data_IF_610979747647
#
_entry.id   IF_610979747647
#
_cell.length_a   1.000
_cell.length_b   1.000
_cell.length_c   1.000
_cell.angle_alpha   90.00
_cell.angle_beta   90.00
_cell.angle_gamma   90.00
#
_symmetry.space_group_name_H-M   'P 1'
#
loop_
_entity.id
_entity.type
_entity.pdbx_description
1 polymer ?
#
# COMPACT_ATOMS: atom_id res chain seq x y z
N UNK A 1 56.07 8.77 8.95
CA UNK A 1 56.02 7.87 9.48
C UNK A 1 54.07 7.94 9.93
N UNK A 2 53.77 8.95 10.98
CA UNK A 2 52.51 9.37 11.11
C UNK A 2 51.89 9.74 10.33
N UNK A 3 51.89 10.87 9.23
CA UNK A 3 51.52 11.47 8.46
C UNK A 3 50.89 9.84 6.93
N UNK A 4 51.72 9.36 6.79
CA UNK A 4 51.50 7.71 5.85
C UNK A 4 50.62 7.01 6.56
N UNK A 5 50.39 6.95 7.48
CA UNK A 5 49.54 6.07 8.79
C UNK A 5 47.81 6.97 8.85
N UNK A 6 47.95 7.89 8.74
CA UNK A 6 47.09 8.92 8.48
C UNK A 6 46.41 9.24 7.21
N UNK A 7 46.81 8.85 6.21
CA UNK A 7 46.27 9.10 5.05
C UNK A 7 46.08 8.04 4.45
N UNK A 8 46.64 6.12 5.04
CA UNK A 8 46.05 5.25 4.40
C UNK A 8 44.90 5.07 5.70
N UNK A 9 44.64 5.50 6.68
CA UNK A 9 43.66 5.56 7.33
C UNK A 9 42.24 5.93 7.28
N UNK A 10 42.51 7.37 6.58
CA UNK A 10 41.45 7.97 5.65
C UNK A 10 40.92 7.47 3.92
N UNK A 11 42.01 6.66 3.58
CA UNK A 11 41.71 6.25 2.47
C UNK A 11 40.94 4.91 2.67
N UNK A 12 41.01 4.00 3.90
CA UNK A 12 40.78 3.02 4.15
C UNK A 12 38.74 3.23 4.69
N UNK A 13 38.77 4.75 5.66
CA UNK A 13 37.68 5.05 5.87
C UNK A 13 36.92 5.14 4.81
N UNK A 14 37.49 6.23 3.64
CA UNK A 14 37.10 6.83 2.77
C UNK A 14 36.08 5.65 1.59
N UNK A 15 37.23 4.54 1.73
CA UNK A 15 37.04 3.39 1.33
C UNK A 15 35.39 2.45 1.42
N UNK A 16 35.65 2.32 3.03
CA UNK A 16 34.24 1.77 3.71
C UNK A 16 33.19 2.70 3.72
N UNK A 17 33.29 3.88 3.41
CA UNK A 17 32.20 5.01 3.43
C UNK A 17 31.79 4.77 2.24
N UNK A 18 32.31 4.68 1.39
CA UNK A 18 32.11 4.14 -0.24
C UNK A 18 31.24 2.45 -0.82
N UNK A 19 31.78 1.92 0.54
CA UNK A 19 31.14 0.24 0.10
C UNK A 19 30.04 0.47 1.01
N UNK A 20 29.95 0.72 1.89
CA UNK A 20 28.81 1.15 3.09
C UNK A 20 27.53 2.06 1.74
N UNK A 21 27.81 2.82 1.53
CA UNK A 21 26.93 3.69 0.41
C UNK A 21 26.56 3.39 -1.21
N UNK A 22 26.78 2.24 -1.99
CA UNK A 22 27.18 1.80 -3.17
C UNK A 22 25.37 0.50 -2.62
N UNK A 23 24.58 0.80 -3.16
CA UNK A 23 23.53 -0.78 -3.27
C UNK A 23 24.01 -1.79 -4.52
N UNK A 24 24.65 -2.50 -3.94
CA UNK A 24 24.75 -3.56 -4.53
C UNK A 24 23.97 -4.27 -5.50
N UNK A 25 23.72 -4.51 -6.93
CA UNK A 25 23.11 -4.96 -7.76
C UNK A 25 23.07 -6.52 -7.77
N UNK A 26 22.12 -6.81 -7.59
CA UNK A 26 22.30 -8.87 -7.49
C UNK A 26 21.56 -9.04 -8.44
N UNK A 27 21.51 -10.39 -9.17
CA UNK A 27 21.12 -10.64 -10.16
C UNK A 27 20.11 -12.29 -10.17
N UNK A 28 19.68 -12.41 -11.14
CA UNK A 28 18.82 -13.78 -10.73
C UNK A 28 18.15 -14.58 -9.54
N UNK A 29 17.33 -12.78 -8.09
CA UNK A 29 17.21 -12.77 -7.43
C UNK A 29 15.37 -13.26 -7.06
N UNK A 30 15.08 -14.03 -6.22
CA UNK A 30 13.67 -15.19 -5.87
C UNK A 30 12.87 -13.85 -5.21
N UNK A 31 11.91 -13.39 -6.26
CA UNK A 31 10.73 -12.29 -5.59
C UNK A 31 9.83 -13.04 -4.68
N UNK A 32 9.65 -13.81 -4.23
CA UNK A 32 8.59 -14.73 -3.80
C UNK A 32 8.77 -13.81 -2.14
N UNK A 33 9.70 -13.88 -1.53
CA UNK A 33 9.42 -13.24 -0.38
C UNK A 33 9.28 -11.80 0.00
N UNK A 34 9.35 -11.21 -1.67
CA UNK A 34 9.03 -9.75 -1.75
C UNK A 34 7.97 -9.88 -2.05
N UNK A 35 6.87 -9.82 -1.98
CA UNK A 35 5.58 -10.07 -2.50
C UNK A 35 4.58 -10.96 -1.65
N UNK A 36 3.40 -10.48 -0.93
CA UNK A 36 2.56 -11.11 0.25
C UNK A 36 1.89 -11.87 -0.54
N UNK A 37 1.40 -12.09 -1.69
CA UNK A 37 1.06 -13.53 -2.70
C UNK A 37 1.95 -14.70 -2.18
N UNK A 38 3.40 -14.58 -1.84
CA UNK A 38 4.29 -15.56 -2.08
C UNK A 38 4.14 -15.99 -3.17
N UNK A 39 4.38 -15.68 -4.55
CA UNK A 39 3.97 -16.25 -5.77
C UNK A 39 5.38 -16.45 -6.00
N UNK A 40 6.02 -17.53 -6.37
CA UNK A 40 7.36 -17.85 -6.97
C UNK A 40 7.64 -17.01 -8.34
N UNK A 41 8.61 -15.77 -8.15
CA UNK A 41 8.86 -15.22 -9.41
C UNK A 41 9.92 -14.76 -9.61
N UNK A 42 11.20 -14.48 -10.27
CA UNK A 42 12.70 -14.05 -10.54
C UNK A 42 12.35 -12.66 -11.23
N UNK A 43 13.70 -11.93 -10.17
CA UNK A 43 14.19 -10.61 -11.42
C UNK A 43 15.48 -10.85 -11.75
N UNK A 44 15.44 -10.08 -12.87
CA UNK A 44 16.72 -10.58 -13.81
C UNK A 44 17.73 -9.84 -12.86
N UNK A 45 17.50 -8.57 -12.23
CA UNK A 45 18.10 -7.26 -11.49
C UNK A 45 17.66 -6.80 -10.32
N UNK A 46 18.29 -6.94 -9.17
CA UNK A 46 17.70 -6.45 -7.71
C UNK A 46 18.92 -5.25 -6.53
N UNK A 47 17.99 -4.63 -6.40
CA UNK A 47 18.39 -3.30 -6.05
C UNK A 47 17.70 -3.09 -4.78
N UNK A 48 18.35 -3.06 -3.25
CA UNK A 48 17.85 -2.77 -1.92
C UNK A 48 18.07 -1.36 -1.07
N UNK A 49 18.00 -0.42 -1.45
CA UNK A 49 18.26 1.23 -1.05
C UNK A 49 17.59 1.48 0.70
N UNK A 50 18.66 1.75 1.48
CA UNK A 50 18.44 2.32 2.51
C UNK A 50 18.56 3.65 3.38
N UNK A 51 19.50 4.61 1.78
CA UNK A 51 19.13 5.60 2.41
C UNK A 51 19.56 6.54 0.61
N UNK A 52 19.30 7.51 1.03
CA UNK A 52 18.72 8.72 -0.38
C UNK A 52 20.17 9.04 -0.98
N UNK A 53 20.97 9.33 -0.68
CA UNK A 53 22.56 8.79 -1.46
C UNK A 53 22.46 7.57 -2.02
N UNK A 54 22.07 6.60 -1.60
CA UNK A 54 22.54 5.60 -2.09
C UNK A 54 21.35 5.16 -2.89
N UNK A 55 20.12 5.64 -3.32
CA UNK A 55 19.33 5.70 -4.46
C UNK A 55 20.04 6.44 -5.37
N UNK A 56 20.90 8.02 -4.88
CA UNK A 56 21.14 8.86 -5.88
C UNK A 56 22.38 8.05 -6.65
N UNK A 57 23.35 6.99 -5.87
CA UNK A 57 24.31 6.58 -6.59
C UNK A 57 23.83 5.46 -7.85
N UNK A 58 22.60 4.98 -7.13
CA UNK A 58 22.20 3.89 -8.17
C UNK A 58 21.50 4.27 -9.80
N UNK A 59 20.39 5.40 -9.01
CA UNK A 59 20.06 6.22 -10.50
C UNK A 59 20.49 6.40 -11.51
N UNK A 60 22.02 6.94 -11.04
CA UNK A 60 23.19 7.16 -11.97
C UNK A 60 23.62 6.14 -12.87
N UNK A 61 23.02 5.02 -12.67
CA UNK A 61 24.04 4.36 -13.35
C UNK A 61 23.36 3.41 -14.69
N UNK A 62 23.76 3.15 -15.43
CA UNK A 62 23.67 2.92 -16.89
C UNK A 62 22.27 1.97 -16.80
N UNK A 63 22.36 0.62 -16.06
CA UNK A 63 21.32 -0.02 -15.88
C UNK A 63 19.77 0.59 -15.78
N UNK A 64 19.99 1.80 -15.10
CA UNK A 64 18.40 2.05 -14.68
C UNK A 64 17.48 2.59 -15.88
N UNK A 65 18.53 2.84 -16.89
CA UNK A 65 17.70 3.67 -17.74
C UNK A 65 17.90 2.52 -19.24
N UNK A 66 18.56 0.66 -19.14
CA UNK A 66 18.43 0.25 -20.06
C UNK A 66 17.55 -0.86 -19.40
N UNK A 67 17.05 -1.28 -18.47
CA UNK A 67 16.46 -2.39 -17.95
C UNK A 67 14.98 -1.60 -17.58
N UNK A 68 13.75 -2.63 -17.80
CA UNK A 68 12.51 -1.88 -17.54
C UNK A 68 12.70 -1.87 -16.15
N UNK A 69 12.05 -1.30 -15.01
CA UNK A 69 12.16 -0.62 -13.88
C UNK A 69 10.81 -1.08 -12.92
N UNK A 70 10.91 -1.87 -11.82
CA UNK A 70 10.05 -1.65 -10.80
C UNK A 70 10.36 -1.09 -9.16
N UNK A 71 10.04 -0.16 -9.03
CA UNK A 71 9.73 0.15 -7.36
C UNK A 71 8.87 -0.46 -6.39
N UNK A 72 9.85 -1.10 -5.88
CA UNK A 72 9.44 -2.02 -4.59
C UNK A 72 8.98 -1.73 -3.37
N UNK A 73 7.89 -1.41 -2.34
CA UNK A 73 7.66 -1.03 -1.09
C UNK A 73 7.58 -2.54 -0.23
N UNK A 74 6.59 -2.71 0.01
CA UNK A 74 6.30 -3.85 1.02
C UNK A 74 5.83 -5.05 0.07
N UNK A 75 5.62 -5.12 -1.09
CA UNK A 75 5.19 -5.90 -1.93
C UNK A 75 3.51 -6.35 -1.91
N UNK A 76 2.90 -5.70 -1.09
CA UNK A 76 1.67 -6.04 -0.31
C UNK A 76 0.07 -5.81 -1.38
N UNK A 77 0.71 -5.08 -2.57
CA UNK A 77 -0.69 -4.54 -3.64
C UNK A 77 -0.43 -4.63 -5.29
N UNK A 78 0.29 -6.18 -5.01
CA UNK A 78 0.74 -6.28 -6.31
C UNK A 78 0.74 -8.14 -6.59
N UNK A 79 0.55 -8.55 -7.81
CA UNK A 79 0.43 -9.95 -8.62
C UNK A 79 1.82 -9.84 -9.65
N UNK A 80 2.68 -10.49 -9.33
CA UNK A 80 3.31 -11.32 -10.51
C UNK A 80 2.78 -12.28 -11.23
N UNK A 81 2.32 -11.88 -12.38
CA UNK A 81 2.05 -13.48 -13.51
C UNK A 81 3.12 -14.18 -14.11
N UNK A 82 4.38 -13.66 -13.72
CA UNK A 82 6.01 -14.22 -14.56
C UNK A 82 6.80 -13.35 -14.08
N UNK A 83 8.03 -13.91 -14.41
CA UNK A 83 9.05 -13.43 -14.00
C UNK A 83 9.30 -12.20 -14.85
N UNK A 84 10.48 -11.09 -13.54
CA UNK A 84 10.44 -9.68 -14.20
C UNK A 84 11.86 -9.75 -15.05
N UNK A 85 11.58 -9.55 -16.45
CA UNK A 85 12.84 -9.07 -16.78
C UNK A 85 13.32 -7.80 -16.47
N UNK A 86 13.81 -7.31 -15.33
CA UNK A 86 14.39 -6.08 -15.58
C UNK A 86 15.33 -5.80 -14.23
N UNK A 87 14.99 -4.59 -13.75
CA UNK A 87 15.76 -4.28 -12.44
C UNK A 87 14.76 -3.75 -10.88
N UNK A 88 14.56 -4.48 -10.04
CA UNK A 88 13.53 -4.44 -8.97
C UNK A 88 14.84 -3.24 -8.25
N UNK A 89 14.32 -1.99 -7.97
CA UNK A 89 14.69 -1.17 -6.86
C UNK A 89 13.48 -1.38 -5.24
N UNK A 90 14.17 -1.93 -4.32
CA UNK A 90 13.14 -1.95 -3.10
C UNK A 90 13.65 -1.05 -2.52
N UNK A 91 12.64 -0.14 -1.92
CA UNK A 91 13.29 1.54 -0.85
C UNK A 91 12.68 0.86 0.57
N UNK A 92 13.86 0.39 1.02
CA UNK A 92 13.84 0.07 2.82
C UNK A 92 14.31 2.02 3.80
N UNK A 93 14.59 2.57 3.33
CA UNK A 93 14.79 3.93 3.77
C UNK A 93 14.14 3.75 5.13
N UNK A 94 14.53 3.62 6.42
CA UNK A 94 14.12 3.57 7.49
C UNK A 94 14.02 5.29 8.80
N UNK A 95 13.44 5.10 9.62
CA UNK A 95 13.19 6.07 10.49
C UNK A 95 11.85 7.01 10.86
N UNK A 96 11.80 7.47 11.55
CA UNK A 96 10.38 8.36 11.98
C UNK A 96 11.38 9.39 12.89
N UNK A 97 10.53 10.54 12.79
CA UNK A 97 11.12 11.67 13.14
C UNK A 97 9.85 12.70 13.14
N UNK A 98 9.94 13.31 14.54
CA UNK A 98 8.75 14.68 14.61
C UNK A 98 8.98 15.45 15.38
N UNK A 99 8.13 16.87 14.74
CA UNK A 99 8.39 18.18 15.42
C UNK A 99 6.94 18.61 15.98
N UNK A 100 6.78 18.60 16.99
CA UNK A 100 5.81 19.37 17.47
C UNK A 100 5.58 20.84 17.81
N UNK A 101 4.68 21.52 16.89
CA UNK A 101 4.15 22.99 17.24
C UNK A 101 2.82 22.89 17.71
N UNK A 102 2.55 23.37 19.16
CA UNK A 102 1.08 23.49 19.88
C UNK A 102 0.58 22.59 19.57
N UNK A 103 -0.89 22.44 19.04
CA UNK A 103 -1.46 21.27 18.71
C UNK A 103 -1.25 20.02 17.52
N UNK A 104 0.06 20.89 16.92
CA UNK A 104 -0.31 19.53 15.71
C UNK A 104 1.51 19.61 15.56
N UNK A 105 1.42 18.08 15.09
CA UNK A 105 2.53 16.98 15.10
C UNK A 105 3.24 16.76 13.37
N UNK A 106 3.97 17.62 13.36
CA UNK A 106 5.07 16.94 11.83
C UNK A 106 5.65 16.16 11.61
N UNK A 107 4.95 15.04 11.39
CA UNK A 107 5.78 13.43 11.50
C UNK A 107 6.02 12.95 10.43
N UNK A 108 7.52 12.95 10.30
CA UNK A 108 8.15 12.32 8.66
C UNK A 108 9.14 11.23 8.70
N UNK A 109 8.59 10.29 8.05
CA UNK A 109 9.01 8.88 7.95
C UNK A 109 9.65 8.68 6.82
N UNK A 110 10.69 7.53 6.63
CA UNK A 110 11.24 7.39 5.39
C UNK A 110 10.54 5.82 4.57
N UNK A 111 10.42 6.01 2.78
CA UNK A 111 9.39 5.01 2.57
C UNK A 111 9.86 3.50 2.63
N UNK A 112 10.46 3.40 3.39
CA UNK A 112 10.85 1.65 3.75
C UNK A 112 10.20 1.52 5.22
N UNK A 113 9.63 2.60 5.93
CA UNK A 113 8.99 2.39 7.58
C UNK A 113 7.70 1.42 6.82
N UNK A 114 7.36 0.40 7.85
CA UNK A 114 6.45 -0.41 7.63
C UNK A 114 4.80 0.37 8.23
N UNK A 115 4.16 0.59 7.29
CA UNK A 115 2.98 1.11 7.73
C UNK A 115 2.43 1.14 9.08
N UNK A 116 2.02 0.00 9.64
CA UNK A 116 1.52 -0.20 10.99
C UNK A 116 2.69 0.00 11.89
N UNK A 117 3.97 0.21 11.69
CA UNK A 117 4.85 0.46 12.88
C UNK A 117 4.64 2.14 12.98
N UNK A 118 4.77 2.77 11.80
CA UNK A 118 4.36 4.61 11.72
C UNK A 118 3.11 4.55 12.31
N UNK A 119 2.16 3.54 12.06
CA UNK A 119 0.77 3.93 12.99
C UNK A 119 1.36 3.77 14.40
N UNK A 120 1.69 2.71 15.00
CA UNK A 120 2.13 2.45 16.33
C UNK A 120 2.66 3.16 16.68
N UNK A 121 3.89 4.22 16.27
CA UNK A 121 4.89 5.32 16.82
C UNK A 121 3.74 6.23 17.17
N UNK A 122 2.68 6.71 16.24
CA UNK A 122 1.74 7.83 16.16
C UNK A 122 0.76 8.00 17.11
N UNK A 123 0.12 6.49 17.46
CA UNK A 123 -0.75 6.39 18.46
C UNK A 123 0.01 6.23 19.83
N UNK A 124 1.44 5.98 19.47
CA UNK A 124 1.88 5.84 21.08
C UNK A 124 2.47 7.19 21.85
N UNK A 125 3.01 7.80 20.73
CA UNK A 125 3.29 9.33 20.73
C UNK A 125 1.83 10.13 20.93
N UNK A 126 0.83 10.00 21.30
CA UNK A 126 -0.61 10.31 21.36
C UNK A 126 -0.83 11.48 19.96
N UNK A 127 0.06 10.99 18.83
CA UNK A 127 -0.64 12.28 17.67
C UNK A 127 -1.70 11.15 16.78
N UNK A 128 -3.07 11.39 16.75
CA UNK A 128 -4.35 11.73 16.33
C UNK A 128 -3.94 11.58 15.14
N UNK A 129 -5.29 11.02 13.66
CA UNK A 129 -5.22 10.91 12.75
C UNK A 129 -5.07 9.47 11.71
N UNK A 130 -4.08 8.67 12.04
CA UNK A 130 -4.00 7.53 11.30
C UNK A 130 -4.32 6.07 11.95
N UNK A 131 -4.75 6.52 13.44
CA UNK A 131 -5.69 5.47 13.76
C UNK A 131 -6.51 4.64 13.04
N UNK A 132 -7.60 5.04 12.50
CA UNK A 132 -8.08 4.16 11.43
C UNK A 132 -7.63 3.47 10.04
N UNK A 133 -6.00 3.54 10.20
CA UNK A 133 -5.53 2.99 9.27
C UNK A 133 -4.77 2.24 9.93
N UNK A 134 -4.39 1.62 10.96
CA UNK A 134 -3.81 0.83 11.49
C UNK A 134 -4.05 -0.50 10.31
N UNK A 135 -2.84 -1.54 10.67
CA UNK A 135 -2.97 -2.68 10.39
C UNK A 135 -3.00 -2.69 9.03
N UNK A 136 -3.08 -1.56 7.89
CA UNK A 136 -2.42 -2.16 6.51
C UNK A 136 -1.79 -2.30 6.46
N UNK A 137 -1.02 -3.55 5.25
CA UNK A 137 -0.10 -3.61 4.98
C UNK A 137 0.42 -2.90 4.48
N UNK A 138 1.85 -2.80 3.77
CA UNK A 138 2.77 -2.43 3.31
C UNK A 138 3.49 -1.43 3.91
N UNK A 139 4.54 0.01 3.10
CA UNK A 139 5.37 0.71 3.87
C UNK A 139 4.91 2.16 2.95
N UNK A 140 5.38 2.92 3.97
CA UNK A 140 5.11 4.32 4.48
C UNK A 140 5.26 4.94 2.88
N UNK A 141 6.56 4.68 2.35
CA UNK A 141 6.44 5.10 0.96
C UNK A 141 5.91 5.04 -0.57
N UNK A 142 5.12 3.82 0.08
CA UNK A 142 3.61 2.60 -1.22
C UNK A 142 2.61 4.12 -0.88
N UNK A 143 2.31 4.62 0.82
CA UNK A 143 0.92 5.16 0.97
C UNK A 143 0.29 6.09 0.33
N UNK A 144 1.23 7.50 -0.69
CA UNK A 144 0.25 8.11 -1.48
C UNK A 144 0.49 8.07 -2.88
N UNK A 145 0.91 6.54 -3.09
CA UNK A 145 0.23 6.52 -4.51
C UNK A 145 -0.59 5.91 -5.30
N UNK A 146 -1.47 5.37 -4.17
CA UNK A 146 -3.04 5.18 -4.30
C UNK A 146 -3.91 5.60 -3.04
N UNK A 147 -3.13 6.69 -2.11
CA UNK A 147 -4.21 7.23 -1.42
C UNK A 147 -4.51 6.49 -0.51
N UNK A 148 -4.16 5.32 0.24
CA UNK A 148 -4.60 4.26 0.93
C UNK A 148 -5.41 4.61 2.00
N UNK A 149 -6.76 3.60 2.02
CA UNK A 149 -8.01 4.43 2.73
C UNK A 149 -8.44 3.37 3.98
N UNK A 150 -9.13 3.34 4.92
CA UNK A 150 -9.67 2.14 5.46
C UNK A 150 -10.70 2.92 6.38
N UNK A 151 -11.34 2.64 6.79
CA UNK A 151 -12.94 2.90 7.70
C UNK A 151 -12.94 4.29 8.19
N UNK A 152 -13.29 4.71 7.05
CA UNK A 152 -13.76 6.29 6.70
C UNK A 152 -12.38 7.06 6.97
N UNK A 153 -11.05 6.94 6.63
CA UNK A 153 -10.53 7.84 6.87
C UNK A 153 -9.60 7.46 5.86
N UNK A 154 -8.99 8.50 4.82
CA UNK A 154 -7.85 8.44 4.24
C UNK A 154 -6.42 8.88 4.00
N UNK A 155 -5.23 8.82 3.46
CA UNK A 155 -3.86 9.48 3.42
C UNK A 155 -3.93 11.00 3.38
N UNK A 156 -5.03 11.11 2.31
CA UNK A 156 -5.07 12.62 1.83
C UNK A 156 -5.69 13.39 3.77
N UNK A 157 -6.42 13.01 4.05
CA UNK A 157 -6.99 13.67 5.42
C UNK A 157 -5.64 14.28 6.31
N UNK A 158 -4.53 13.64 5.95
CA UNK A 158 -3.57 14.01 7.40
C UNK A 158 -2.03 14.10 6.67
N UNK A 159 -1.69 13.72 5.13
CA UNK A 159 -0.74 14.08 3.90
C UNK A 159 -0.31 15.63 4.15
N UNK A 160 0.80 16.04 4.24
CA UNK A 160 1.48 17.45 4.14
C UNK A 160 2.10 16.96 2.55
N UNK A 161 3.15 16.34 2.49
CA UNK A 161 3.88 16.71 1.73
C UNK A 161 4.82 15.27 1.37
N UNK A 162 5.35 15.01 0.37
CA UNK A 162 6.55 13.94 0.34
C UNK A 162 7.21 14.05 -0.65
N UNK A 163 8.95 13.80 0.14
CA UNK A 163 10.05 13.90 -0.99
C UNK A 163 10.52 12.72 -1.62
N UNK A 164 10.51 12.86 -3.09
CA UNK A 164 11.04 11.90 -4.36
C UNK A 164 11.76 12.24 -5.01
N UNK A 165 12.58 11.33 -5.92
CA UNK A 165 13.63 11.22 -6.54
C UNK A 165 13.15 10.77 -8.05
N UNK A 166 13.60 12.02 -9.27
CA UNK A 166 12.94 11.51 -10.68
C UNK A 166 13.93 10.41 -11.04
N UNK A 167 13.45 9.46 -11.55
CA UNK A 167 14.42 8.11 -12.17
C UNK A 167 15.30 8.96 -12.83
N UNK A 168 14.78 9.78 -13.85
CA UNK A 168 15.67 9.79 -15.19
C UNK A 168 16.78 11.05 -14.84
N UNK A 169 16.47 12.20 -14.04
CA UNK A 169 17.35 12.86 -13.67
C UNK A 169 18.30 12.78 -12.15
N UNK A 170 17.71 11.96 -11.36
CA UNK A 170 18.12 11.80 -10.07
C UNK A 170 17.69 12.71 -9.47
N UNK A 171 17.23 14.13 -9.75
CA UNK A 171 17.24 15.05 -8.78
C UNK A 171 15.97 15.16 -7.74
N UNK A 172 15.84 15.54 -6.72
CA UNK A 172 15.27 15.62 -5.28
C UNK A 172 14.07 16.56 -5.95
N UNK A 173 12.65 16.21 -5.90
CA UNK A 173 11.30 16.95 -5.79
C UNK A 173 10.83 16.96 -4.28
N UNK A 174 9.94 17.95 -3.16
CA UNK A 174 8.88 17.92 -3.11
C UNK A 174 7.51 18.58 -3.33
N UNK A 175 6.84 17.14 -3.06
CA UNK A 175 5.38 17.12 -3.64
C UNK A 175 4.45 17.61 -2.50
N UNK A 176 3.66 18.48 -2.86
CA UNK A 176 3.18 18.74 -1.91
C UNK A 176 0.92 18.22 -1.96
N UNK A 177 0.07 18.51 -1.15
CA UNK A 177 -0.68 18.29 -0.88
C UNK A 177 -1.93 18.46 -1.99
N UNK A 178 -1.47 19.27 -3.02
CA UNK A 178 -2.49 19.92 -4.19
C UNK A 178 -1.44 19.19 -5.62
N UNK A 179 -0.19 19.02 -5.80
CA UNK A 179 0.35 18.36 -6.98
C UNK A 179 -0.06 16.84 -6.56
N UNK A 180 0.14 16.04 -4.99
CA UNK A 180 -0.39 14.77 -5.59
C UNK A 180 -1.71 14.79 -5.80
N UNK A 181 -2.84 15.13 -5.95
CA UNK A 181 -4.06 15.56 -7.31
C UNK A 181 -4.50 14.41 -6.11
N UNK A 182 -4.62 13.94 -5.04
CA UNK A 182 -5.19 12.82 -4.45
C UNK A 182 -6.99 12.05 -4.88
N UNK A 183 -7.18 11.62 -5.27
CA UNK A 183 -8.34 11.11 -5.16
C UNK A 183 -9.06 9.48 -5.07
N UNK A 184 -9.80 8.79 -5.09
CA UNK A 184 -10.36 7.32 -4.41
C UNK A 184 -9.39 6.32 -4.98
N UNK A 185 -8.46 6.12 -4.44
CA UNK A 185 -7.50 4.82 -4.55
C UNK A 185 -6.47 5.56 -5.63
N UNK A 186 -5.89 6.77 -5.87
CA UNK A 186 -5.97 7.46 -6.97
C UNK A 186 -4.50 8.65 -6.53
N UNK A 187 -3.82 9.15 -7.25
CA UNK A 187 -2.99 10.26 -7.13
C UNK A 187 -2.07 10.63 -8.14
N UNK A 188 -1.21 11.54 -8.50
CA UNK A 188 -0.68 11.50 -9.79
C UNK A 188 0.39 10.62 -9.75
N UNK A 189 1.15 10.13 -8.61
CA UNK A 189 2.32 8.84 -8.94
C UNK A 189 1.49 7.45 -9.84
N UNK A 190 0.22 7.59 -9.48
CA UNK A 190 -0.17 6.30 -10.44
C UNK A 190 -1.22 6.79 -11.74
N UNK A 191 -1.14 8.26 -12.27
CA UNK A 191 -1.38 8.50 -13.35
C UNK A 191 -0.74 9.51 -14.41
N UNK A 192 -0.04 10.57 -14.22
CA UNK A 192 0.68 11.16 -15.17
C UNK A 192 2.20 11.03 -14.53
N UNK A 193 2.57 11.05 -13.44
CA UNK A 193 3.69 10.73 -12.74
C UNK A 193 4.06 9.63 -12.79
N UNK A 194 3.27 8.62 -12.99
CA UNK A 194 3.50 7.12 -13.04
C UNK A 194 4.92 6.34 -13.36
N UNK A 195 5.67 5.92 -12.57
CA UNK A 195 7.07 5.04 -12.80
C UNK A 195 8.29 6.41 -13.01
N UNK A 196 8.06 7.39 -12.77
CA UNK A 196 8.65 8.75 -12.83
C UNK A 196 9.75 9.15 -11.84
N UNK A 197 8.97 8.16 -10.28
CA UNK A 197 9.69 8.95 -8.93
C UNK A 197 9.87 7.89 -8.19
N UNK A 198 10.43 8.15 -7.39
CA UNK A 198 10.73 7.03 -5.99
C UNK A 198 10.47 8.40 -4.91
N UNK A 199 9.34 8.12 -4.36
CA UNK A 199 9.27 8.34 -3.09
C UNK A 199 10.15 7.71 -1.64
N UNK A 200 11.22 8.71 -1.13
CA UNK A 200 11.86 8.40 -0.28
C UNK A 200 11.10 8.50 1.53
N UNK A 201 10.62 9.93 1.48
CA UNK A 201 9.99 9.94 2.29
C UNK A 201 8.42 10.66 2.39
N UNK A 202 7.90 10.28 3.81
CA UNK A 202 6.59 11.36 3.51
C UNK A 202 6.29 11.93 5.08
N UNK A 203 6.04 13.18 4.77
CA UNK A 203 5.67 13.86 5.90
C UNK A 203 4.10 14.39 6.17
N UNK A 204 3.61 13.88 7.34
CA UNK A 204 2.21 13.58 7.80
C UNK A 204 1.75 14.99 8.87
N UNK A 205 0.63 15.70 8.72
CA UNK A 205 0.39 16.76 9.66
C UNK A 205 -0.71 16.24 10.61
N UNK A 206 -0.02 15.68 11.71
CA UNK A 206 -0.84 14.87 12.69
C UNK A 206 -1.84 15.91 13.86
N UNK A 207 -2.27 15.60 14.86
CA UNK A 207 -2.96 16.54 16.03
C UNK A 207 -2.21 15.78 17.24
N UNK A 208 -2.02 16.59 18.12
CA UNK A 208 -1.71 16.21 19.46
C UNK A 208 -3.46 16.04 20.38
N UNK A 209 -4.60 16.85 19.98
CA UNK A 209 -5.18 16.95 20.03
C UNK A 209 -6.29 15.75 19.11
N UNK A 210 -7.13 14.97 20.21
CA UNK A 210 -7.88 13.71 19.21
C UNK A 210 -9.18 14.07 19.40
N UNK A 211 -9.57 13.96 17.57
CA UNK A 211 -10.47 13.99 16.79
C UNK A 211 -10.83 12.95 16.43
N UNK A 212 -11.66 11.86 17.30
CA UNK A 212 -11.78 10.38 16.96
C UNK A 212 -12.76 10.01 15.78
N UNK A 213 -12.37 9.60 14.95
CA UNK A 213 -13.48 8.97 13.90
C UNK A 213 -13.88 7.91 13.84
N UNK A 214 -15.20 8.09 14.49
CA UNK A 214 -16.17 6.68 14.78
C UNK A 214 -17.68 5.99 14.06
N UNK A 215 -17.50 7.60 12.65
CA UNK A 215 -18.18 7.62 12.45
C UNK A 215 -18.55 5.48 11.24
N UNK A 216 -17.45 5.33 10.72
CA UNK A 216 -17.63 3.81 10.24
C UNK A 216 -18.73 2.49 11.33
N UNK A 217 -19.58 2.14 10.64
CA UNK A 217 -20.81 1.24 11.31
C UNK A 217 -19.91 0.45 12.24
N UNK A 218 -18.59 -0.47 11.58
CA UNK A 218 -18.21 -1.49 12.60
C UNK A 218 -17.28 -1.09 13.46
N UNK A 219 -16.92 0.20 13.79
CA UNK A 219 -16.36 0.62 14.46
C UNK A 219 -17.21 0.97 15.58
N UNK A 220 -18.12 1.46 15.24
CA UNK A 220 -19.27 1.95 16.20
C UNK A 220 -19.99 0.52 17.19
N UNK A 221 -20.01 -0.48 16.10
CA UNK A 221 -20.48 -1.44 16.72
C UNK A 221 -19.77 -2.45 17.63
N UNK A 222 -18.57 -2.36 17.43
CA UNK A 222 -17.45 -2.81 17.93
C UNK A 222 -16.82 -1.95 19.45
N UNK A 223 -16.78 -1.07 19.51
CA UNK A 223 -16.96 -0.18 20.84
C UNK A 223 -18.43 0.17 21.64
N UNK A 224 -19.28 -0.46 21.06
CA UNK A 224 -20.31 -0.75 21.89
C UNK A 224 -20.31 -2.18 22.46
N UNK A 225 -19.93 -2.86 22.29
CA UNK A 225 -19.83 -4.39 22.26
C UNK A 225 -18.52 -4.46 23.55
N UNK A 226 -17.88 -3.49 23.86
CA UNK A 226 -16.77 -3.14 24.72
C UNK A 226 -17.32 -2.52 25.58
N UNK A 227 -18.03 -2.14 25.32
CA UNK A 227 -18.67 -0.76 25.94
C UNK A 227 -17.46 0.16 26.64
N UNK A 228 -17.04 1.05 25.47
CA UNK A 228 -16.19 1.98 25.59
C UNK A 228 -16.96 3.24 25.06
N UNK A 229 -17.35 4.20 25.75
CA UNK A 229 -18.15 5.78 25.64
C UNK A 229 -17.19 6.37 25.19
N UNK A 230 -16.13 6.45 25.44
CA UNK A 230 -15.44 7.96 25.42
C UNK A 230 -13.70 7.05 24.80
N UNK A 231 -13.98 6.66 23.10
CA UNK A 231 -12.87 6.02 22.85
C UNK A 231 -11.57 6.93 22.56
N UNK A 232 -10.27 6.16 23.00
CA UNK A 232 -8.77 7.30 22.89
C UNK A 232 -8.28 6.90 21.44
N UNK A 233 -7.28 7.69 21.17
CA UNK A 233 -6.67 6.59 20.11
C UNK A 233 -6.44 5.36 19.49
N UNK A 234 -5.99 5.24 21.23
CA UNK A 234 -5.12 3.47 21.37
C UNK A 234 -6.57 3.07 20.96
N UNK A 235 -7.62 3.00 21.62
CA UNK A 235 -8.68 1.82 21.25
C UNK A 235 -9.04 2.03 19.89
N UNK A 236 -9.13 3.37 19.27
CA UNK A 236 -9.38 3.06 17.62
C UNK A 236 -8.70 2.36 16.94
N UNK A 237 -7.46 2.51 17.05
CA UNK A 237 -6.39 1.39 16.71
C UNK A 237 -6.38 -0.13 16.82
N UNK A 238 -6.55 -0.39 18.30
CA UNK A 238 -7.02 -1.41 18.08
C UNK A 238 -8.26 -2.28 18.08
N UNK A 239 -9.64 -1.40 17.95
CA UNK A 239 -10.83 -2.15 17.14
C UNK A 239 -10.54 -2.01 15.62
N UNK A 240 -10.03 -1.41 15.40
CA UNK A 240 -9.36 -1.30 13.60
C UNK A 240 -8.71 -2.36 13.42
N UNK A 241 -7.78 -2.77 14.58
CA UNK A 241 -6.92 -4.01 14.28
C UNK A 241 -7.70 -5.42 14.23
N UNK A 242 -8.18 -5.21 14.84
CA UNK A 242 -9.41 -6.84 16.06
C UNK A 242 -9.95 -6.49 14.56
N UNK A 243 -10.94 -5.79 13.43
CA UNK A 243 -12.04 -6.04 12.89
C UNK A 243 -11.36 -6.71 11.47
N UNK A 244 -9.98 -5.77 11.54
CA UNK A 244 -9.02 -6.30 10.15
C UNK A 244 -9.29 -7.31 10.36
N UNK A 245 -8.16 -8.25 11.46
CA UNK A 245 -8.14 -9.65 11.96
C UNK A 245 -9.38 -10.76 11.54
N UNK A 246 -10.06 -10.39 12.05
CA UNK A 246 -11.37 -11.04 12.21
C UNK A 246 -11.99 -11.19 11.07
N UNK A 247 -11.75 -10.41 9.79
CA UNK A 247 -11.83 -10.60 8.49
C UNK A 247 -10.96 -10.71 6.99
N UNK A 248 -9.71 -9.79 7.47
CA UNK A 248 -8.75 -10.61 6.62
C UNK A 248 -7.75 -11.55 6.63
N UNK A 249 -6.82 -12.38 5.83
CA UNK A 249 -6.25 -12.98 6.31
C UNK A 249 -4.71 -12.76 6.11
N UNK A 250 -4.36 -13.11 7.13
CA UNK A 250 -2.70 -12.68 7.68
C UNK A 250 -1.93 -13.40 6.57
N UNK A 251 -1.03 -12.83 5.93
CA UNK A 251 -0.88 -12.67 4.51
C UNK A 251 0.99 -13.43 4.80
N UNK A 252 0.98 -13.51 5.96
CA UNK A 252 2.43 -14.42 6.58
C UNK A 252 2.11 -16.36 6.94
N UNK A 253 0.77 -16.11 7.00
CA UNK A 253 -0.16 -17.45 6.76
C UNK A 253 -0.32 -17.42 5.89
N UNK A 254 -0.78 -16.91 5.00
CA UNK A 254 -1.87 -17.45 3.74
C UNK A 254 -2.24 -15.83 2.89
N UNK A 255 -0.94 -16.23 1.50
CA UNK A 255 -0.30 -15.52 0.58
C UNK A 255 -1.59 -14.47 0.26
N UNK A 256 -1.55 -13.59 0.05
CA UNK A 256 -2.58 -12.23 -0.46
C UNK A 256 -2.44 -10.92 -0.54
N UNK A 257 -3.38 -10.24 -1.36
CA UNK A 257 -2.72 -8.64 -1.30
C UNK A 257 -3.64 -7.68 -0.99
N UNK A 258 -4.62 -7.98 -0.10
CA UNK A 258 -5.84 -7.73 0.94
C UNK A 258 -6.82 -7.44 -0.45
N UNK A 259 -7.45 -6.64 -0.14
CA UNK A 259 -9.01 -6.08 -1.30
C UNK A 259 -8.48 -6.16 -2.56
N UNK A 260 -8.45 -7.05 -3.54
CA UNK A 260 -8.03 -7.09 -4.99
C UNK A 260 -9.12 -6.40 -5.77
N UNK A 261 -10.51 -5.89 -5.47
CA UNK A 261 -11.38 -5.15 -6.85
C UNK A 261 -11.44 -3.99 -5.46
N UNK A 262 -11.51 -2.99 -6.69
CA UNK A 262 -12.19 -1.61 -5.92
C UNK A 262 -13.77 -1.88 -6.10
N UNK A 263 -13.97 -0.89 -4.68
CA UNK A 263 -15.47 -0.93 -4.78
C UNK A 263 -15.41 0.02 -6.19
N UNK A 264 -16.72 -0.77 -7.04
CA UNK A 264 -17.29 0.20 -8.22
C UNK A 264 -18.22 1.48 -8.11
N UNK A 265 -17.58 2.60 -8.55
CA UNK A 265 -18.55 3.65 -8.54
C UNK A 265 -19.17 3.78 -9.72
N UNK A 266 -21.11 3.89 -9.57
CA UNK A 266 -21.91 3.63 -10.94
C UNK A 266 -22.61 5.17 -10.45
N UNK A 267 -23.01 5.54 -12.00
CA UNK A 267 -23.95 6.67 -11.73
C UNK A 267 -24.95 6.19 -11.35
N UNK A 268 -26.32 7.30 -11.08
CA UNK A 268 -27.66 7.17 -9.68
C UNK A 268 -28.39 6.42 -10.74
N UNK A 269 -28.25 6.31 -12.33
CA UNK A 269 -29.07 6.08 -13.55
C UNK A 269 -29.14 3.93 -13.56
N UNK A 270 -27.58 4.18 -13.56
CA UNK A 270 -27.40 2.76 -13.48
C UNK A 270 -27.69 2.08 -11.89
N UNK A 271 -26.53 2.50 -10.79
CA UNK A 271 -27.21 2.07 -9.62
C UNK A 271 -29.43 1.63 -9.72
N UNK A 272 -29.97 2.44 -10.17
CA UNK A 272 -31.50 1.95 -9.90
C UNK A 272 -31.83 1.07 -10.96
N UNK A 273 -31.17 0.95 -11.99
CA UNK A 273 -31.70 -0.23 -12.96
C UNK A 273 -31.02 -1.40 -11.91
N UNK A 274 -30.06 -1.39 -11.21
CA UNK A 274 -29.70 -2.44 -10.20
C UNK A 274 -30.19 -2.83 -9.29
N UNK A 275 -30.56 -1.48 -8.64
CA UNK A 275 -31.10 -2.04 -7.67
C UNK A 275 -32.83 -2.15 -7.43
N UNK A 276 -33.19 -2.25 -8.37
CA UNK A 276 -34.57 -2.74 -9.16
C UNK A 276 -34.32 -4.04 -9.34
N UNK A 277 -33.61 -4.37 -9.40
CA UNK A 277 -33.11 -6.54 -9.75
C UNK A 277 -32.65 -6.49 -8.96
N UNK A 278 -32.44 -6.37 -7.92
CA UNK A 278 -31.48 -6.65 -6.56
C UNK A 278 -31.52 -5.32 -5.52
N UNK A 279 -32.37 -5.57 -4.38
CA UNK A 279 -33.01 -4.48 -3.93
C UNK A 279 -32.21 -4.44 -2.84
N UNK A 280 -31.13 -6.05 -2.59
CA UNK A 280 -30.12 -6.06 -1.51
C UNK A 280 -29.11 -5.45 -1.32
N UNK A 281 -28.92 -4.94 -2.91
CA UNK A 281 -27.50 -4.51 -2.94
C UNK A 281 -26.90 -3.46 -1.52
N UNK A 282 -25.41 -3.69 -1.12
CA UNK A 282 -24.84 -2.94 -0.40
C UNK A 282 -24.58 -2.22 -0.98
N UNK A 283 -24.48 -0.57 -0.87
CA UNK A 283 -23.96 0.37 -1.63
C UNK A 283 -23.72 1.49 -0.46
N UNK A 284 -23.01 2.61 -0.89
CA UNK A 284 -23.17 3.96 -0.33
C UNK A 284 -22.87 5.10 -1.25
N UNK A 285 -22.91 6.56 -0.43
CA UNK A 285 -22.98 7.41 -1.20
C UNK A 285 -21.48 7.90 -1.92
N UNK A 286 -21.35 8.39 -2.64
CA UNK A 286 -20.02 8.90 -3.16
C UNK A 286 -20.04 10.33 -4.23
N UNK A 287 -19.20 10.98 -4.39
CA UNK A 287 -18.85 12.26 -5.20
C UNK A 287 -19.83 11.85 -6.18
N UNK A 288 -20.01 13.42 -6.81
CA UNK A 288 -20.88 13.80 -7.60
C UNK A 288 -22.28 13.24 -8.23
N UNK A 289 -22.58 12.97 -7.05
CA UNK A 289 -24.07 12.13 -7.26
C UNK A 289 -24.20 10.76 -7.63
N UNK A 290 -22.82 10.10 -7.47
CA UNK A 290 -22.81 9.00 -7.94
C UNK A 290 -22.54 7.99 -6.24
N UNK A 291 -22.63 6.59 -6.67
CA UNK A 291 -23.45 4.89 -5.58
C UNK A 291 -21.75 4.41 -6.05
N UNK A 292 -21.27 4.05 -5.03
CA UNK A 292 -19.88 3.20 -4.23
C UNK A 292 -21.24 1.80 -3.96
N UNK A 293 -20.95 0.93 -4.66
CA UNK A 293 -21.20 -0.77 -4.72
C UNK A 293 -20.17 -1.13 -3.83
N UNK A 294 -20.84 -1.92 -2.89
CA UNK A 294 -20.22 -3.23 -1.86
C UNK A 294 -19.30 -3.99 -3.21
N UNK A 295 -17.76 -4.40 -3.66
CA UNK A 295 -17.68 -5.12 -3.99
C UNK A 295 -17.82 -6.44 -3.76
N UNK A 296 -17.65 -6.61 -2.48
CA UNK A 296 -17.31 -8.11 -1.72
C UNK A 296 -18.93 -8.09 -2.13
N UNK A 297 -19.99 -7.55 -1.62
CA UNK A 297 -21.44 -7.92 -1.54
C UNK A 297 -21.69 -8.75 -3.21
N UNK A 298 -21.01 -7.81 -4.00
CA UNK A 298 -21.15 -8.36 -5.50
C UNK A 298 -20.18 -9.71 -5.93
N UNK A 299 -19.53 -9.98 -5.51
CA UNK A 299 -18.87 -11.08 -5.19
C UNK A 299 -19.41 -12.42 -4.87
N UNK A 300 -19.82 -11.66 -3.66
CA UNK A 300 -20.67 -13.17 -2.39
C UNK A 300 -21.63 -13.47 -3.50
N UNK A 301 -22.67 -12.41 -3.76
CA UNK A 301 -23.90 -13.09 -4.37
C UNK A 301 -23.74 -13.87 -5.52
N UNK A 302 -22.28 -13.73 -6.15
CA UNK A 302 -22.03 -14.63 -7.53
C UNK A 302 -21.27 -16.49 -6.88
N UNK A 303 -21.40 -16.19 -5.58
CA UNK A 303 -20.52 -17.43 -5.11
C UNK A 303 -19.48 -17.34 -5.12
N UNK A 304 -18.68 -16.85 -4.93
CA UNK A 304 -17.12 -16.95 -4.61
C UNK A 304 -16.74 -16.80 -3.50
N UNK A 305 -17.39 -16.41 -2.40
CA UNK A 305 -17.08 -16.23 -0.94
C UNK A 305 -16.49 -17.68 -0.10
N UNK A 306 -15.37 -17.56 -0.02
CA UNK A 306 -14.86 -18.88 0.20
C UNK A 306 -14.69 -20.14 -0.82
N UNK A 307 -14.58 -19.97 -2.05
CA UNK A 307 -14.41 -20.78 -2.97
C UNK A 307 -13.20 -20.95 -3.38
N UNK A 308 -12.38 -21.99 -3.59
CA UNK A 308 -11.40 -22.55 -3.86
C UNK A 308 -11.17 -23.20 -5.28
N UNK A 309 -10.26 -22.67 -6.11
CA UNK A 309 -10.22 -23.17 -7.54
C UNK A 309 -8.48 -23.61 -7.84
N UNK A 310 -8.43 -24.28 -8.09
CA UNK A 310 -6.58 -24.95 -8.18
C UNK A 310 -6.09 -25.00 -6.50
N UNK A 311 -4.83 -24.06 -6.72
CA UNK A 311 -4.27 -23.74 -5.43
C UNK A 311 -5.11 -22.14 -5.09
N UNK A 312 -5.34 -21.38 -5.65
CA UNK A 312 -6.27 -20.03 -5.10
C UNK A 312 -7.52 -19.95 -5.04
N UNK A 313 -7.79 -18.75 -4.40
CA UNK A 313 -9.37 -18.69 -4.30
C UNK A 313 -9.84 -17.60 -3.48
N UNK A 314 -11.35 -17.27 -2.98
CA UNK A 314 -11.12 -16.49 -2.57
C UNK A 314 -11.11 -16.57 -0.77
N UNK A 315 -10.89 -15.67 -0.35
CA UNK A 315 -11.17 -15.33 1.58
C UNK A 315 -11.94 -16.04 2.03
N UNK A 316 -12.45 -16.83 3.15
CA UNK A 316 -13.93 -17.51 3.59
C UNK A 316 -14.72 -16.68 4.54
N UNK A 317 -13.74 -15.36 5.00
CA UNK A 317 -14.09 -14.01 5.87
C UNK A 317 -14.64 -12.67 4.58
N UNK A 318 -14.19 -12.94 3.95
CA UNK A 318 -14.04 -11.50 2.50
C UNK A 318 -13.85 -11.93 1.58
N UNK A 319 -14.88 -12.04 0.53
CA UNK A 319 -14.96 -12.37 -1.01
C UNK A 319 -14.09 -11.69 -1.88
N UNK A 320 -13.45 -10.03 -1.08
CA UNK A 320 -12.73 -9.11 -2.08
C UNK A 320 -11.53 -10.02 -2.39
N UNK A 321 -10.88 -10.87 -0.90
CA UNK A 321 -9.21 -10.87 -1.34
C UNK A 321 -9.43 -12.30 -1.83
N UNK A 322 -8.49 -12.67 -2.47
CA UNK A 322 -7.79 -13.58 -3.76
C UNK A 322 -6.84 -13.95 -2.80
N UNK A 323 -6.96 -15.44 -2.59
CA UNK A 323 -5.42 -15.98 -1.64
C UNK A 323 -4.66 -17.04 -2.42
N UNK A 324 -3.89 -17.28 -2.14
CA UNK A 324 -2.48 -18.41 -2.27
C UNK A 324 -2.69 -19.58 -1.59
N UNK A 325 -3.17 -20.75 -1.82
CA UNK A 325 -3.30 -21.52 -0.66
C UNK A 325 -2.18 -23.06 -0.41
N UNK A 326 -1.16 -21.76 -1.83
CA UNK A 326 0.21 -22.44 -1.01
C UNK A 326 0.86 -22.31 -2.67
N UNK A 327 0.65 -23.12 -3.81
CA UNK A 327 2.12 -23.15 -5.22
C UNK A 327 1.23 -22.14 -6.17
N UNK A 328 0.33 -21.38 -5.88
CA UNK A 328 -0.27 -21.01 -7.22
C UNK A 328 0.49 -19.94 -7.72
N UNK A 329 0.64 -19.76 -8.77
CA UNK A 329 0.92 -19.29 -10.03
C UNK A 329 -0.05 -17.67 -9.93
N UNK A 330 0.75 -17.16 -10.16
CA UNK A 330 0.26 -15.22 -10.68
C UNK A 330 -0.60 -15.39 -11.62
N UNK A 331 -0.41 -16.28 -12.44
CA UNK A 331 -1.33 -16.56 -14.04
C UNK A 331 -2.44 -17.42 -13.50
N UNK A 332 -2.90 -18.30 -12.28
CA UNK A 332 -4.07 -18.79 -11.92
C UNK A 332 -4.16 -17.47 -11.18
N UNK A 333 -4.16 -17.17 -10.16
CA UNK A 333 -4.82 -16.37 -9.63
C UNK A 333 -5.59 -14.75 -10.31
N UNK A 334 -4.49 -14.59 -11.32
CA UNK A 334 -4.74 -13.30 -12.00
C UNK A 334 -6.38 -14.18 -13.59
N UNK A 335 -6.02 -15.19 -13.64
CA UNK A 335 -7.24 -16.04 -14.52
C UNK A 335 -8.65 -16.08 -13.35
N UNK A 336 -8.87 -16.66 -12.57
CA UNK A 336 -9.52 -16.80 -11.58
C UNK A 336 -10.07 -15.24 -11.01
N UNK A 337 -9.32 -14.43 -11.10
CA UNK A 337 -9.75 -12.27 -11.07
C UNK A 337 -10.96 -12.17 -12.26
N UNK A 338 -10.30 -12.85 -13.39
CA UNK A 338 -11.33 -12.89 -14.63
C UNK A 338 -12.86 -13.57 -14.46
N UNK A 339 -12.51 -14.98 -14.08
CA UNK A 339 -13.41 -15.08 -13.99
C UNK A 339 -14.42 -14.70 -12.90
N UNK A 340 -14.00 -14.08 -11.69
CA UNK A 340 -14.91 -12.92 -10.64
C UNK A 340 -15.34 -11.56 -11.77
N UNK A 341 -14.71 -11.38 -12.59
CA UNK A 341 -15.22 -9.88 -13.06
C UNK A 341 -16.31 -10.47 -14.21
N UNK A 342 -15.84 -11.65 -14.77
CA UNK A 342 -17.05 -12.00 -15.78
C UNK A 342 -18.23 -12.53 -15.24
N UNK A 343 -18.20 -13.08 -14.05
CA UNK A 343 -19.22 -13.72 -13.62
C UNK A 343 -19.87 -12.12 -12.87
N UNK A 344 -19.42 -11.21 -12.10
CA UNK A 344 -20.22 -10.04 -11.72
C UNK A 344 -20.61 -9.63 -12.99
N UNK A 345 -20.26 -9.13 -13.94
CA UNK A 345 -20.65 -8.13 -15.08
C UNK A 345 -21.54 -9.11 -15.89
N UNK A 346 -21.72 -10.70 -16.22
CA UNK A 346 -22.73 -11.13 -16.70
C UNK A 346 -24.59 -10.95 -15.73
N UNK A 347 -23.88 -11.22 -14.15
CA UNK A 347 -25.00 -11.08 -13.40
C UNK A 347 -25.66 -9.71 -13.26
N UNK A 348 -24.90 -8.68 -13.13
CA UNK A 348 -25.07 -7.62 -12.17
C UNK A 348 -24.61 -5.90 -13.35
N UNK A 349 -24.36 -6.21 -14.50
CA UNK A 349 -23.85 -5.33 -15.55
C UNK A 349 -23.11 -4.23 -14.80
N UNK A 350 -22.24 -4.50 -13.83
CA UNK A 350 -21.43 -4.03 -13.20
C UNK A 350 -19.90 -4.57 -13.64
N UNK A 351 -18.63 -3.79 -14.13
CA UNK A 351 -17.33 -3.88 -14.21
C UNK A 351 -16.94 -3.56 -12.69
N UNK A 352 -15.98 -5.05 -12.43
CA UNK A 352 -15.32 -4.53 -11.34
C UNK A 352 -13.56 -4.33 -11.88
N UNK A 353 -12.45 -3.50 -11.59
CA UNK A 353 -11.68 -3.14 -11.77
C UNK A 353 -10.69 -3.58 -10.21
N UNK A 354 -10.00 -4.26 -10.96
CA UNK A 354 -8.32 -4.38 -9.92
C UNK A 354 -7.82 -3.31 -9.18
N UNK A 355 -7.89 -3.21 -8.37
CA UNK A 355 -6.76 -2.55 -7.11
C UNK A 355 -5.63 -3.12 -7.08
N UNK A 356 -5.10 -4.42 -7.09
CA UNK A 356 -3.60 -4.98 -7.16
C UNK A 356 -3.46 -4.99 -8.46
N UNK A 357 -2.00 -4.06 -8.34
CA UNK A 357 -1.40 -3.99 -9.55
C UNK A 357 -0.93 -5.45 -10.23
N UNK A 358 -0.91 -5.37 -11.31
CA UNK A 358 -0.48 -6.99 -12.42
C UNK A 358 0.73 -6.51 -13.15
N UNK A 359 1.12 -7.30 -12.93
CA UNK A 359 3.20 -7.41 -13.26
C UNK A 359 3.53 -8.69 -14.05
#
# INVERSE_FOLDING_TARGET
MLLTYLLQLRTITFALYIFISMSTIQENISLKSYNTFGVAVNTSFFAEVFHESGLRDLLSLPIVKEQPLLVLGGGSNLLFTKDFNGLVIKVSIPGITAVVEGNVAMVTAGAGVVWNEFVNYCVGSGFAGVENLSLIPGTVGASPIQNIGAYGVELKDVFDSCTAYEIATAEERVFNFEECRFGYRDSVFKNELKGQYIITTVTFKLSTEAHINTKYGAIQAELLNRNIEHPTISDISQVVADIRVSKLPDPTTIGNAGSFFKNPVIDQLAFEQVLAKFPGIVHYPAPNEKVKLAAGWLIEQCGFKGKVVGHTGTWKNQALVLVNHGDATGAEVYSFSEEIINTVYIKFGVMLEREVNIL
#
